data_IF_657189276121
#
_entry.id   IF_657189276121
#
_cell.length_a   1.000
_cell.length_b   1.000
_cell.length_c   1.000
_cell.angle_alpha   90.00
_cell.angle_beta   90.00
_cell.angle_gamma   90.00
#
_symmetry.space_group_name_H-M   'P 1'
#
loop_
_entity.id
_entity.type
_entity.pdbx_description
1 polymer ?
#
# COMPACT_ATOMS: atom_id res chain seq x y z
N UNK A 1 -41.45 -29.95 -31.66
CA UNK A 1 -40.63 -31.23 -32.03
C UNK A 1 -38.84 -30.28 -30.84
N UNK A 2 -38.53 -32.06 -30.41
CA UNK A 2 -37.57 -31.43 -29.06
C UNK A 2 -36.59 -31.66 -29.36
N UNK A 3 -35.50 -30.74 -28.14
CA UNK A 3 -34.44 -30.77 -28.20
C UNK A 3 -33.66 -31.97 -27.92
N UNK A 4 -32.63 -32.45 -27.63
CA UNK A 4 -31.88 -33.03 -27.25
C UNK A 4 -30.35 -32.57 -26.58
N UNK A 5 -30.87 -33.09 -25.17
CA UNK A 5 -29.49 -32.57 -23.93
C UNK A 5 -28.50 -34.06 -24.22
N UNK A 6 -27.17 -33.74 -24.18
CA UNK A 6 -26.45 -34.10 -23.87
C UNK A 6 -26.11 -34.70 -22.25
N UNK A 7 -26.18 -36.24 -22.03
CA UNK A 7 -26.09 -35.84 -20.34
C UNK A 7 -24.98 -36.20 -19.64
N UNK A 8 -24.91 -35.98 -18.28
CA UNK A 8 -24.17 -36.24 -17.44
C UNK A 8 -23.76 -38.21 -17.41
N UNK A 9 -22.74 -38.26 -17.40
CA UNK A 9 -22.19 -39.51 -16.80
C UNK A 9 -22.63 -40.08 -15.40
N UNK A 10 -23.42 -40.68 -15.07
CA UNK A 10 -24.14 -41.70 -13.58
C UNK A 10 -22.75 -42.51 -13.66
N UNK A 11 -21.76 -42.40 -12.12
CA UNK A 11 -21.15 -43.65 -11.68
C UNK A 11 -22.21 -43.80 -10.54
N UNK A 12 -22.67 -44.77 -10.02
CA UNK A 12 -23.31 -45.69 -9.31
C UNK A 12 -23.45 -47.34 -9.44
N UNK A 13 -22.39 -47.45 -7.63
CA UNK A 13 -22.27 -49.34 -7.49
C UNK A 13 -22.58 -48.88 -6.30
N UNK A 14 -23.49 -48.97 -5.35
CA UNK A 14 -24.00 -50.18 -4.34
C UNK A 14 -23.65 -50.72 -3.17
N UNK A 15 -23.33 -50.02 -2.06
CA UNK A 15 -24.45 -50.45 -1.42
C UNK A 15 -23.44 -52.36 -0.49
N UNK A 16 -23.87 -52.49 0.57
CA UNK A 16 -23.52 -51.96 1.71
C UNK A 16 -23.03 -53.06 2.75
N UNK A 17 -22.88 -52.80 4.16
CA UNK A 17 -22.93 -53.86 5.47
C UNK A 17 -22.73 -53.34 6.68
N UNK A 18 -23.27 -53.02 7.60
CA UNK A 18 -23.33 -52.58 9.05
C UNK A 18 -22.57 -54.10 9.49
N UNK A 19 -21.58 -53.79 10.08
CA UNK A 19 -21.12 -54.47 11.58
C UNK A 19 -20.90 -53.50 12.81
N UNK A 20 -21.55 -53.20 13.98
CA UNK A 20 -21.43 -52.64 15.04
C UNK A 20 -20.31 -53.75 16.00
N UNK A 21 -19.19 -53.03 16.10
CA UNK A 21 -17.96 -53.60 17.19
C UNK A 21 -18.18 -52.40 17.77
N UNK A 22 -18.56 -52.69 19.43
CA UNK A 22 -18.31 -52.49 20.36
C UNK A 22 -16.90 -52.26 20.84
N UNK A 23 -16.25 -51.24 20.51
CA UNK A 23 -14.56 -50.97 20.94
C UNK A 23 -14.31 -50.17 22.92
N UNK A 24 -13.30 -50.62 23.23
CA UNK A 24 -13.41 -49.89 24.80
C UNK A 24 -13.08 -48.61 24.77
N UNK A 25 -13.64 -48.31 25.64
CA UNK A 25 -13.48 -46.79 26.66
C UNK A 25 -11.55 -46.96 26.67
N UNK A 26 -10.79 -46.09 26.07
CA UNK A 26 -9.54 -45.96 25.52
C UNK A 26 -9.53 -44.54 26.92
N UNK A 27 -8.72 -44.33 28.41
CA UNK A 27 -8.61 -43.09 28.53
C UNK A 27 -8.10 -41.86 28.11
N UNK A 28 -8.89 -40.78 27.94
CA UNK A 28 -8.20 -39.29 27.55
C UNK A 28 -7.02 -39.04 28.37
N UNK A 29 -6.26 -38.99 27.67
CA UNK A 29 -5.02 -38.92 28.38
C UNK A 29 -4.91 -37.00 27.44
N UNK A 30 -5.76 -36.48 28.73
CA UNK A 30 -5.60 -34.93 28.33
C UNK A 30 -4.36 -34.51 28.18
N UNK A 31 -3.79 -34.43 26.89
CA UNK A 31 -2.40 -33.69 26.57
C UNK A 31 -2.52 -31.94 27.23
N UNK A 32 -2.38 -32.27 28.13
CA UNK A 32 -1.86 -30.68 28.89
C UNK A 32 -0.43 -30.38 28.17
N UNK A 33 -0.17 -29.52 26.91
CA UNK A 33 0.45 -29.48 26.18
C UNK A 33 0.34 -27.78 26.23
N UNK A 34 0.43 -27.36 27.65
CA UNK A 34 0.95 -26.50 28.21
C UNK A 34 2.24 -26.02 27.15
N UNK A 35 1.63 -25.39 26.26
CA UNK A 35 3.46 -24.58 25.40
C UNK A 35 2.63 -22.91 25.03
N UNK A 36 1.81 -21.85 25.95
CA UNK A 36 1.56 -20.43 26.11
C UNK A 36 2.80 -20.21 24.80
N UNK A 37 2.99 -20.76 23.75
CA UNK A 37 4.12 -19.41 23.08
C UNK A 37 3.48 -18.13 23.51
N UNK A 38 4.71 -17.65 24.07
CA UNK A 38 4.20 -15.87 24.30
C UNK A 38 4.03 -15.69 22.96
N UNK A 39 3.17 -15.51 22.70
CA UNK A 39 3.38 -14.35 21.19
C UNK A 39 4.12 -13.81 21.38
N UNK A 40 5.05 -13.68 21.18
CA UNK A 40 6.24 -12.18 20.63
C UNK A 40 5.49 -11.35 19.92
N UNK A 41 4.87 -10.00 20.84
CA UNK A 41 4.88 -9.14 20.01
C UNK A 41 5.64 -8.50 19.07
N UNK A 42 5.83 -8.84 17.86
CA UNK A 42 6.29 -8.28 16.92
C UNK A 42 6.35 -6.68 16.78
N UNK A 43 7.16 -5.88 17.41
CA UNK A 43 7.21 -5.01 17.87
C UNK A 43 8.05 -4.10 16.39
N UNK A 44 6.80 -3.14 15.86
CA UNK A 44 7.16 -2.81 14.54
C UNK A 44 7.81 -1.38 14.65
N UNK A 45 8.78 -1.29 13.68
CA UNK A 45 9.49 0.52 13.70
C UNK A 45 8.89 0.76 11.91
N UNK A 46 8.43 1.96 12.10
CA UNK A 46 7.88 2.84 10.74
C UNK A 46 9.02 4.10 10.68
N UNK A 47 9.38 4.04 9.19
CA UNK A 47 10.31 5.19 8.70
C UNK A 47 9.55 5.64 7.34
N UNK A 48 9.13 7.29 7.74
CA UNK A 48 8.84 7.96 6.67
C UNK A 48 9.98 7.98 5.71
N UNK A 49 9.39 7.69 4.46
CA UNK A 49 10.73 7.74 3.59
C UNK A 49 10.60 9.03 2.48
N UNK A 50 9.37 9.92 2.90
CA UNK A 50 9.47 11.04 1.75
C UNK A 50 7.50 10.95 1.00
N UNK A 51 7.25 11.54 0.05
CA UNK A 51 5.87 11.45 -0.31
C UNK A 51 5.29 10.63 0.28
N UNK A 52 4.73 9.20 -0.15
CA UNK A 52 3.71 8.05 0.49
C UNK A 52 4.36 7.32 0.47
N UNK A 53 5.58 6.75 0.52
CA UNK A 53 6.61 6.48 0.81
C UNK A 53 6.94 5.64 2.30
N UNK A 54 6.50 4.37 2.93
CA UNK A 54 7.16 3.92 4.11
C UNK A 54 7.86 2.97 4.46
N UNK A 55 8.69 2.36 4.89
CA UNK A 55 9.29 1.21 5.60
C UNK A 55 9.03 1.16 6.74
N UNK A 56 8.79 0.11 7.13
CA UNK A 56 7.68 -0.90 8.22
C UNK A 56 8.97 -2.23 8.54
N UNK A 57 9.78 -2.23 9.62
CA UNK A 57 10.65 -2.74 9.94
C UNK A 57 9.67 -4.29 10.90
N UNK A 58 9.22 -5.26 10.61
CA UNK A 58 8.59 -6.08 11.42
C UNK A 58 9.16 -7.37 11.88
N UNK A 59 9.18 -7.46 13.05
CA UNK A 59 10.67 -8.79 13.47
C UNK A 59 12.26 -8.66 12.37
N UNK A 60 12.24 -9.90 11.63
CA UNK A 60 13.35 -9.83 11.29
C UNK A 60 13.81 -9.53 9.56
N UNK A 61 12.60 -8.74 9.06
CA UNK A 61 12.29 -8.14 8.08
C UNK A 61 11.73 -6.97 7.44
N UNK A 62 11.55 -6.15 6.54
CA UNK A 62 10.77 -4.71 6.38
C UNK A 62 9.56 -5.49 4.99
N UNK A 63 8.60 -4.43 5.19
CA UNK A 63 7.69 -3.97 4.17
C UNK A 63 8.34 -2.82 3.31
N UNK A 64 7.58 -2.42 2.51
CA UNK A 64 7.84 -0.73 1.49
C UNK A 64 6.40 -1.09 1.32
N UNK A 65 5.97 0.52 1.72
CA UNK A 65 5.08 1.35 0.77
C UNK A 65 5.46 2.11 0.02
N UNK A 66 4.88 2.63 -1.39
CA UNK A 66 5.33 3.44 -2.13
C UNK A 66 6.79 3.86 -2.09
N UNK A 67 8.04 3.33 -2.15
CA UNK A 67 9.73 3.82 -2.02
C UNK A 67 9.89 4.62 -2.78
N UNK A 68 10.16 6.05 -2.67
CA UNK A 68 10.78 6.85 -3.77
C UNK A 68 11.45 7.69 -3.11
N UNK A 69 12.99 7.51 -2.67
CA UNK A 69 14.52 7.66 -2.47
C UNK A 69 14.66 8.76 -3.32
N UNK A 70 15.05 8.43 -4.76
CA UNK A 70 15.79 8.87 -6.01
C UNK A 70 15.76 10.46 -5.76
N UNK A 71 14.45 10.95 -5.55
CA UNK A 71 13.60 11.96 -5.82
C UNK A 71 14.51 13.18 -6.59
N UNK A 72 14.82 13.08 -7.76
CA UNK A 72 15.31 13.91 -8.66
C UNK A 72 14.32 15.04 -9.58
N UNK A 73 14.87 15.85 -10.10
CA UNK A 73 13.79 17.25 -10.41
C UNK A 73 12.56 16.72 -12.03
N UNK A 74 12.08 17.13 -11.33
CA UNK A 74 10.65 16.89 -12.76
C UNK A 74 10.31 18.37 -13.14
N UNK A 75 11.19 19.34 -12.03
CA UNK A 75 10.05 20.59 -12.53
C UNK A 75 8.98 21.17 -12.23
N UNK A 76 8.32 19.86 -11.20
CA UNK A 76 7.24 20.19 -10.72
C UNK A 76 6.95 21.47 -9.60
N UNK A 77 7.76 21.68 -8.65
CA UNK A 77 8.15 22.20 -7.54
C UNK A 77 8.55 23.89 -8.23
N UNK A 78 8.84 24.13 -9.18
CA UNK A 78 9.30 24.74 -10.00
C UNK A 78 8.62 25.59 -10.66
N UNK A 79 7.13 25.30 -11.30
CA UNK A 79 6.72 25.40 -12.69
C UNK A 79 7.20 25.44 -13.64
N UNK A 80 7.93 24.40 -13.74
CA UNK A 80 8.66 24.30 -15.48
C UNK A 80 8.67 22.66 -15.33
N UNK A 81 7.04 21.77 -15.03
CA UNK A 81 7.10 20.37 -15.13
C UNK A 81 7.39 19.98 -16.23
N UNK A 82 8.40 19.08 -16.58
CA UNK A 82 8.44 18.46 -17.90
C UNK A 82 8.64 16.95 -17.61
N UNK A 83 7.12 16.14 -18.23
CA UNK A 83 6.96 14.89 -18.49
C UNK A 83 7.76 14.18 -19.41
N UNK A 84 9.08 15.08 -19.94
CA UNK A 84 9.76 13.93 -20.69
C UNK A 84 11.17 13.74 -19.74
N UNK A 85 11.02 14.23 -18.76
CA UNK A 85 12.14 13.98 -18.01
C UNK A 85 12.57 12.25 -17.36
N UNK A 86 13.48 12.54 -17.52
CA UNK A 86 13.72 10.63 -18.04
C UNK A 86 14.24 10.32 -16.29
N UNK A 87 13.59 8.88 -16.23
CA UNK A 87 13.63 8.21 -15.31
C UNK A 87 15.35 8.05 -14.37
N UNK A 88 15.38 8.26 -13.37
CA UNK A 88 16.48 8.25 -12.28
C UNK A 88 16.18 7.24 -11.61
N UNK A 89 16.84 6.69 -10.61
CA UNK A 89 16.97 6.24 -9.64
C UNK A 89 18.50 6.36 -9.12
N UNK A 90 18.93 6.75 -8.14
CA UNK A 90 19.87 7.17 -7.26
C UNK A 90 20.06 5.45 -6.36
N UNK A 91 20.81 4.88 -6.87
CA UNK A 91 20.79 3.64 -6.23
C UNK A 91 21.97 3.69 -4.91
N UNK A 92 22.28 4.17 -4.68
CA UNK A 92 23.10 4.99 -3.17
C UNK A 92 22.31 5.69 -1.92
N UNK A 93 21.36 6.20 -2.40
CA UNK A 93 20.29 6.35 -1.57
C UNK A 93 19.29 5.22 -1.23
N UNK A 94 18.82 4.84 -2.32
CA UNK A 94 17.95 4.05 -2.15
C UNK A 94 18.45 2.78 -1.53
N UNK A 95 19.54 2.01 -1.91
CA UNK A 95 19.92 1.08 -1.35
C UNK A 95 20.26 0.95 0.54
N UNK A 96 20.85 2.06 0.88
CA UNK A 96 21.25 2.95 2.06
C UNK A 96 19.83 2.91 3.22
N UNK A 97 18.73 3.19 2.60
CA UNK A 97 17.28 3.46 2.85
C UNK A 97 16.22 2.47 3.24
N UNK A 98 16.37 2.08 2.16
CA UNK A 98 15.07 0.60 1.46
C UNK A 98 15.10 -0.61 2.50
N UNK A 99 16.38 -0.84 3.13
CA UNK A 99 16.41 -1.51 4.18
C UNK A 99 17.03 -3.16 3.35
N UNK A 100 15.77 -4.32 3.77
CA UNK A 100 15.92 -5.62 3.10
C UNK A 100 14.05 -6.09 3.09
N UNK A 101 13.94 -5.51 2.49
CA UNK A 101 12.20 -5.51 2.18
C UNK A 101 11.81 -7.28 1.75
N UNK A 102 10.84 -7.73 2.11
CA UNK A 102 10.35 -9.05 1.56
C UNK A 102 9.38 -8.70 1.00
N UNK A 103 8.22 -7.73 0.84
CA UNK A 103 7.17 -7.66 0.07
C UNK A 103 7.21 -5.40 -0.02
N UNK A 104 7.05 -5.47 -1.55
CA UNK A 104 6.65 -3.97 -1.81
C UNK A 104 5.15 -3.86 -2.27
N UNK A 105 4.32 -2.83 -1.52
CA UNK A 105 3.28 -2.50 -1.40
C UNK A 105 3.07 -0.79 -2.76
N UNK A 106 2.76 -1.06 -3.89
CA UNK A 106 2.67 -0.21 -4.84
C UNK A 106 1.17 0.69 -4.66
N UNK A 107 1.08 1.57 -4.61
CA UNK A 107 -0.66 2.12 -4.64
C UNK A 107 -0.60 2.05 -6.05
N UNK A 108 -0.13 3.03 -6.29
CA UNK A 108 -0.42 3.31 -7.91
C UNK A 108 1.07 3.52 -9.04
N UNK A 109 0.93 3.99 -9.90
CA UNK A 109 2.46 3.88 -10.73
C UNK A 109 3.28 5.08 -11.12
N UNK A 110 2.54 6.07 -10.70
CA UNK A 110 3.72 7.38 -10.81
C UNK A 110 4.70 7.27 -10.24
N UNK A 111 5.83 8.10 -10.71
CA UNK A 111 7.40 8.13 -10.71
C UNK A 111 7.41 8.04 -9.16
N UNK A 112 6.91 8.76 -8.50
CA UNK A 112 7.00 9.33 -7.34
C UNK A 112 6.46 8.29 -6.48
N UNK A 113 6.03 6.80 -6.75
CA UNK A 113 5.88 5.90 -6.09
C UNK A 113 6.47 4.41 -6.32
N UNK A 114 6.72 4.94 -7.87
CA UNK A 114 7.22 3.26 -8.61
C UNK A 114 8.65 3.54 -8.82
N UNK A 115 9.24 4.58 -9.32
CA UNK A 115 10.46 4.48 -10.04
C UNK A 115 11.29 3.83 -9.12
N UNK A 116 11.91 3.49 -8.02
CA UNK A 116 12.74 2.82 -7.09
C UNK A 116 12.23 1.47 -6.97
N UNK A 117 10.99 1.13 -7.40
CA UNK A 117 10.75 -0.26 -6.98
C UNK A 117 11.04 -1.32 -7.78
N UNK A 118 11.39 -1.24 -9.32
CA UNK A 118 12.54 -2.58 -9.83
C UNK A 118 14.13 -2.65 -9.27
N UNK A 119 14.68 -1.12 -8.68
CA UNK A 119 15.72 -1.48 -8.56
C UNK A 119 15.74 -2.37 -7.11
N UNK A 120 14.65 -2.09 -6.31
CA UNK A 120 14.66 -2.84 -4.60
C UNK A 120 14.42 -4.16 -4.79
N UNK A 121 13.48 -4.20 -5.65
CA UNK A 121 12.87 -5.99 -5.61
C UNK A 121 14.41 -6.95 -6.49
N UNK A 122 14.49 -6.25 -7.74
CA UNK A 122 15.70 -6.99 -8.44
C UNK A 122 17.00 -7.12 -7.48
N UNK A 123 17.62 -6.12 -6.34
CA UNK A 123 18.23 -6.48 -5.22
C UNK A 123 17.92 -7.08 -4.27
N UNK A 124 17.30 -7.15 -3.89
CA UNK A 124 16.95 -7.82 -2.34
C UNK A 124 15.54 -8.67 -2.74
N UNK A 125 14.72 -9.37 -4.14
CA UNK A 125 14.31 -10.71 -4.01
C UNK A 125 13.23 -10.42 -3.79
N UNK A 126 12.80 -9.24 -3.38
CA UNK A 126 11.27 -8.75 -2.65
C UNK A 126 10.09 -9.11 -3.70
N UNK A 127 8.94 -9.30 -3.49
CA UNK A 127 7.90 -9.17 -3.75
C UNK A 127 7.09 -7.86 -3.95
N UNK A 128 6.22 -7.66 -5.35
CA UNK A 128 5.52 -6.42 -5.43
C UNK A 128 4.41 -6.79 -5.73
N UNK A 129 3.46 -5.90 -4.84
CA UNK A 129 2.17 -6.16 -5.41
C UNK A 129 1.79 -5.07 -5.50
N UNK A 130 1.00 -4.43 -6.69
CA UNK A 130 -0.19 -3.31 -7.33
C UNK A 130 -0.69 -3.63 -8.17
N UNK A 131 -1.15 -3.03 -8.82
CA UNK A 131 -2.09 -2.94 -10.14
C UNK A 131 -1.32 -4.15 -11.53
N UNK A 132 -2.21 -4.21 -11.66
CA UNK A 132 -2.00 -5.02 -13.40
C UNK A 132 -0.93 -4.32 -14.12
N UNK A 133 -0.69 -2.76 -14.24
CA UNK A 133 0.00 -1.76 -14.42
C UNK A 133 1.38 -2.16 -14.00
N UNK A 134 1.35 -2.29 -12.44
CA UNK A 134 2.57 -2.64 -11.94
C UNK A 134 3.41 -3.50 -12.13
N UNK A 135 2.80 -4.49 -12.37
CA UNK A 135 2.88 -5.88 -13.13
C UNK A 135 3.40 -5.62 -14.31
N UNK A 136 2.97 -5.75 -14.63
CA UNK A 136 3.30 -5.04 -16.75
C UNK A 136 4.75 -4.24 -16.37
N UNK A 137 4.72 -2.87 -15.64
CA UNK A 137 6.11 -2.13 -16.07
C UNK A 137 6.80 -2.51 -15.30
N UNK A 138 6.74 -3.62 -14.02
CA UNK A 138 7.48 -4.78 -13.54
C UNK A 138 8.42 -5.62 -14.60
N UNK A 139 7.83 -5.85 -15.55
CA UNK A 139 8.61 -7.12 -16.84
C UNK A 139 9.22 -5.89 -17.01
N UNK A 140 8.30 -4.93 -17.88
CA UNK A 140 9.09 -4.23 -18.28
C UNK A 140 10.51 -3.70 -18.30
N UNK A 141 10.62 -3.88 -16.84
CA UNK A 141 11.64 -2.73 -16.33
C UNK A 141 12.54 -4.09 -16.03
N UNK A 142 12.28 -5.25 -16.31
CA UNK A 142 13.31 -6.48 -15.68
C UNK A 142 13.45 -7.73 -14.66
N UNK A 143 12.12 -7.42 -13.82
CA UNK A 143 11.80 -8.69 -13.18
C UNK A 143 10.89 -9.49 -13.48
N UNK A 144 11.62 -10.67 -12.46
CA UNK A 144 10.57 -12.01 -13.01
C UNK A 144 9.28 -12.33 -12.74
N UNK A 145 8.53 -12.59 -13.74
CA UNK A 145 6.89 -12.77 -12.92
C UNK A 145 7.10 -13.44 -11.58
N UNK A 146 7.58 -13.98 -11.53
CA UNK A 146 7.58 -14.71 -10.02
C UNK A 146 7.81 -13.85 -8.81
N UNK A 147 8.45 -12.34 -8.69
CA UNK A 147 8.20 -11.62 -8.09
C UNK A 147 7.26 -10.44 -8.23
N UNK A 148 6.07 -10.65 -8.94
CA UNK A 148 5.09 -9.58 -9.31
C UNK A 148 3.84 -10.26 -8.89
N UNK A 149 2.73 -9.63 -7.84
CA UNK A 149 1.63 -9.86 -7.70
C UNK A 149 0.49 -9.25 -8.26
N UNK A 150 0.17 -8.77 -9.06
CA UNK A 150 -1.39 -8.19 -9.63
C UNK A 150 -2.29 -8.03 -8.33
N UNK A 151 -3.40 -7.23 -7.78
CA UNK A 151 -3.69 -7.36 -6.93
C UNK A 151 -5.05 -6.18 -7.58
N UNK A 152 -5.98 -5.88 -7.26
CA UNK A 152 -7.25 -4.92 -7.76
C UNK A 152 -7.77 -4.08 -6.00
N UNK A 153 -8.01 -4.62 -5.41
CA UNK A 153 -8.87 -4.57 -3.98
C UNK A 153 -9.92 -5.52 -4.06
N UNK A 154 -9.51 -5.92 -2.46
CA UNK A 154 -10.69 -6.68 -1.69
C UNK A 154 -10.03 -8.30 -1.38
N UNK A 155 -8.87 -7.86 -1.85
CA UNK A 155 -7.93 -9.27 -1.51
C UNK A 155 -7.58 -9.25 0.14
N UNK A 156 -7.31 -10.20 1.14
CA UNK A 156 -6.39 -10.15 2.43
C UNK A 156 -5.70 -11.36 2.32
N UNK A 157 -4.26 -10.56 2.53
CA UNK A 157 -2.74 -11.58 2.15
C UNK A 157 -2.36 -11.62 3.15
N UNK A 158 -1.88 -13.07 3.84
CA UNK A 158 -1.49 -13.38 5.36
C UNK A 158 -0.07 -13.73 4.68
N UNK A 159 0.82 -12.71 5.32
CA UNK A 159 2.51 -12.97 5.85
C UNK A 159 2.87 -13.50 6.94
N UNK A 160 1.69 -14.18 7.81
CA UNK A 160 2.31 -14.46 9.20
C UNK A 160 2.58 -13.35 10.26
N UNK A 161 3.45 -12.76 9.86
CA UNK A 161 3.27 -11.67 11.28
C UNK A 161 2.77 -10.15 11.04
N UNK A 162 2.11 -10.62 9.88
CA UNK A 162 0.89 -9.26 9.36
C UNK A 162 0.29 -9.86 8.30
N UNK A 163 -1.09 -8.90 8.12
CA UNK A 163 -1.53 -9.15 7.01
C UNK A 163 -1.64 -8.00 6.07
N UNK A 164 -1.85 -8.03 5.25
CA UNK A 164 -2.21 -7.07 4.07
C UNK A 164 -3.56 -7.34 3.46
N UNK A 165 -4.33 -5.88 3.72
CA UNK A 165 -5.85 -5.48 2.71
C UNK A 165 -5.42 -4.24 2.06
N UNK A 166 -5.77 -5.10 0.83
CA UNK A 166 -5.45 -4.22 -0.80
C UNK A 166 -7.04 -3.85 -0.85
N UNK A 167 -7.19 -2.19 -0.68
CA UNK A 167 -8.59 -1.65 -0.87
C UNK A 167 -8.48 -0.54 -2.29
N UNK A 168 -9.00 -1.22 -3.02
CA UNK A 168 -9.50 -0.01 -4.81
C UNK A 168 -9.87 1.10 -4.11
N UNK A 169 -8.89 1.74 -4.39
CA UNK A 169 -9.06 3.35 -4.14
C UNK A 169 -9.26 4.81 -5.51
N UNK A 170 -8.61 5.90 -5.03
CA UNK A 170 -8.99 6.98 -6.43
C UNK A 170 -7.96 7.93 -6.20
N UNK A 171 -7.64 8.25 -7.93
CA UNK A 171 -6.12 9.55 -7.38
C UNK A 171 -6.66 10.22 -7.06
N UNK A 172 -5.98 11.60 -6.86
CA UNK A 172 -5.72 12.94 -6.54
C UNK A 172 -6.47 13.39 -8.03
N UNK A 173 -6.59 14.54 -7.87
CA UNK A 173 -7.16 15.46 -9.16
C UNK A 173 -7.07 16.86 -9.38
N UNK A 174 -7.19 17.47 -10.20
CA UNK A 174 -6.66 18.56 -10.60
C UNK A 174 -7.66 19.52 -10.18
N UNK A 175 -8.03 20.79 -10.91
CA UNK A 175 -9.14 21.61 -9.93
C UNK A 175 -9.84 21.54 -11.44
N UNK A 176 -9.70 20.76 -12.65
CA UNK A 176 -10.71 20.65 -13.76
C UNK A 176 -10.84 18.99 -13.33
N UNK A 177 -10.77 18.32 -12.41
CA UNK A 177 -10.90 16.71 -12.36
C UNK A 177 -10.38 16.15 -13.22
N UNK A 178 -9.45 16.36 -13.77
CA UNK A 178 -8.86 15.40 -14.29
C UNK A 178 -7.27 15.17 -13.66
N UNK A 179 -6.83 13.64 -14.33
CA UNK A 179 -5.64 12.94 -13.41
C UNK A 179 -4.42 13.44 -14.51
N UNK A 180 -3.35 13.62 -13.53
CA UNK A 180 -1.76 13.34 -14.40
C UNK A 180 -1.91 11.92 -14.87
N UNK A 181 -0.74 12.15 -15.87
CA UNK A 181 -0.54 10.57 -16.81
C UNK A 181 -1.57 9.56 -17.12
N UNK A 182 -2.47 9.80 -16.86
CA UNK A 182 -3.99 8.66 -16.84
C UNK A 182 -3.55 7.73 -17.84
N UNK A 183 -4.36 6.45 -17.38
CA UNK A 183 -4.01 5.13 -18.03
C UNK A 183 -3.52 3.90 -17.45
N UNK A 184 -3.71 2.86 -18.15
CA UNK A 184 -3.57 1.46 -17.61
C UNK A 184 -2.52 0.89 -18.82
N UNK A 185 -1.83 -0.07 -18.35
CA UNK A 185 -1.27 -1.14 -19.22
C UNK A 185 -1.53 -2.56 -18.99
N UNK A 186 -2.27 -3.30 -20.17
CA UNK A 186 -2.79 -4.11 -20.09
C UNK A 186 -2.23 -5.23 -20.83
N UNK A 187 -1.17 -4.94 -21.48
CA UNK A 187 0.12 -5.52 -21.65
C UNK A 187 1.56 -5.33 -21.51
N UNK A 188 2.56 -6.03 -21.49
CA UNK A 188 4.06 -5.61 -20.94
C UNK A 188 4.14 -4.22 -21.97
N UNK A 189 4.52 -3.28 -21.87
CA UNK A 189 4.94 -2.14 -22.56
C UNK A 189 6.26 -2.01 -22.53
N UNK A 190 7.04 -1.52 -23.87
CA UNK A 190 8.31 -0.84 -23.82
C UNK A 190 8.76 -0.24 -22.59
N UNK A 191 9.98 -1.05 -22.31
CA UNK A 191 10.46 0.08 -21.28
C UNK A 191 10.46 1.49 -21.05
N UNK A 192 10.39 1.61 -19.41
CA UNK A 192 10.04 3.00 -19.64
C UNK A 192 11.08 3.71 -19.09
N UNK A 193 11.22 5.31 -20.05
CA UNK A 193 12.59 5.86 -20.43
C UNK A 193 11.90 7.17 -19.39
N UNK A 194 11.06 7.85 -19.14
CA UNK A 194 10.62 8.91 -18.75
C UNK A 194 9.21 8.94 -17.91
N UNK A 195 9.07 10.26 -16.89
CA UNK A 195 7.85 9.63 -15.69
C UNK A 195 6.70 10.27 -16.52
N UNK A 196 6.58 10.18 -18.12
CA UNK A 196 4.99 9.92 -18.45
C UNK A 196 4.99 8.77 -19.21
N UNK A 197 5.96 7.99 -19.10
CA UNK A 197 5.35 6.67 -19.54
C UNK A 197 5.33 5.61 -18.31
N UNK A 198 5.41 6.20 -16.95
CA UNK A 198 4.81 5.85 -15.65
C UNK A 198 3.42 6.24 -15.83
N UNK A 199 2.01 5.39 -15.86
CA UNK A 199 0.97 5.95 -15.55
C UNK A 199 0.15 6.21 -14.51
N UNK A 200 -0.93 6.63 -14.23
CA UNK A 200 -1.46 6.00 -12.68
C UNK A 200 -1.76 4.62 -12.83
N UNK A 201 -2.17 3.74 -13.93
CA UNK A 201 -2.39 2.75 -13.42
C UNK A 201 -3.34 2.26 -12.68
N UNK A 202 -4.82 2.84 -12.37
CA UNK A 202 -5.50 2.56 -11.24
C UNK A 202 -5.01 2.84 -9.54
N UNK A 203 -5.31 3.48 -8.83
CA UNK A 203 -4.63 3.67 -7.51
C UNK A 203 -5.46 2.27 -6.34
N UNK A 204 -4.39 2.01 -5.55
CA UNK A 204 -4.65 1.28 -4.60
C UNK A 204 -4.63 2.36 -3.18
N UNK A 205 -5.31 1.65 -2.27
CA UNK A 205 -4.62 1.75 -0.49
C UNK A 205 -4.56 0.11 0.14
N UNK A 206 -3.78 0.24 0.83
CA UNK A 206 -3.29 -0.68 2.17
C UNK A 206 -3.68 -0.26 3.21
N UNK A 207 -4.03 -1.60 3.90
CA UNK A 207 -4.06 -2.10 5.44
C UNK A 207 -3.49 -3.02 5.80
N UNK A 208 -2.54 -2.67 6.72
CA UNK A 208 -0.89 -3.45 7.36
C UNK A 208 -1.26 -3.59 8.69
N UNK A 209 -1.80 -4.88 9.12
CA UNK A 209 -2.40 -5.00 10.17
C UNK A 209 -0.89 -5.97 10.59
N UNK A 210 -0.10 -5.52 11.68
CA UNK A 210 1.17 -6.39 12.76
C UNK A 210 0.06 -7.13 13.35
N UNK A 211 0.94 -8.06 13.55
CA UNK A 211 0.63 -9.10 14.39
C UNK A 211 0.64 -8.47 16.09
N UNK A 212 -0.06 -8.96 16.77
CA UNK A 212 -0.16 -7.89 18.42
C UNK A 212 0.67 -6.93 18.10
N UNK A 213 0.35 -6.09 16.77
CA UNK A 213 0.67 -4.34 17.41
C UNK A 213 -0.43 -3.72 16.13
N UNK A 214 -0.58 -2.93 15.96
CA UNK A 214 -0.86 -1.68 15.39
C UNK A 214 -1.72 -1.87 13.75
N UNK A 215 -2.62 -1.65 13.37
CA UNK A 215 -3.26 -1.49 12.08
C UNK A 215 -2.91 0.09 11.96
N UNK A 216 -2.42 0.04 10.31
CA UNK A 216 -1.80 0.93 9.62
C UNK A 216 -2.37 0.80 8.40
N UNK A 217 -3.14 2.21 8.00
CA UNK A 217 -3.55 1.75 7.06
C UNK A 217 -2.83 3.42 6.16
N UNK A 218 -2.40 3.22 4.42
CA UNK A 218 -1.53 3.62 3.82
C UNK A 218 -2.06 4.21 2.13
N UNK A 219 -2.37 5.41 2.21
CA UNK A 219 -2.67 6.22 1.22
C UNK A 219 -1.62 6.94 0.20
N UNK A 220 -1.72 6.75 -1.04
CA UNK A 220 -0.62 6.91 -1.95
C UNK A 220 -1.14 8.58 -2.66
N UNK A 221 -2.79 8.33 -2.95
CA UNK A 221 -3.22 9.79 -3.57
C UNK A 221 -4.35 10.13 -2.85
N UNK A 222 -4.84 11.51 -3.26
CA UNK A 222 -5.82 11.73 -2.11
C UNK A 222 -7.23 12.35 -2.63
N UNK A 223 -7.65 11.06 -3.06
CA UNK A 223 -8.82 10.45 -3.45
C UNK A 223 -9.49 9.21 -2.70
N UNK A 224 -10.57 9.04 -2.78
CA UNK A 224 -11.11 7.37 -2.29
C UNK A 224 -12.56 6.89 -2.56
N UNK A 225 -12.68 5.29 -2.77
CA UNK A 225 -14.05 4.80 -2.84
C UNK A 225 -14.53 4.85 -1.46
N UNK A 226 -15.31 5.70 -0.50
CA UNK A 226 -15.60 6.31 0.34
C UNK A 226 -16.22 4.56 0.81
N UNK A 227 -17.15 3.61 -0.12
CA UNK A 227 -17.48 2.59 0.46
C UNK A 227 -16.37 1.24 0.15
N UNK A 228 -15.50 1.11 0.13
CA UNK A 228 -14.53 0.63 0.53
C UNK A 228 -13.70 0.71 1.48
N UNK A 229 -13.99 1.76 2.34
CA UNK A 229 -13.24 1.77 3.58
C UNK A 229 -14.32 0.88 4.78
N UNK A 230 -15.33 0.51 4.09
CA UNK A 230 -16.49 0.18 4.82
C UNK A 230 -15.97 -1.45 5.96
N UNK A 231 -15.82 -1.00 7.52
CA UNK A 231 -15.95 -1.99 8.34
C UNK A 231 -13.64 -1.69 8.51
N UNK A 232 -13.00 -0.87 7.74
CA UNK A 232 -11.65 -0.52 8.59
C UNK A 232 -12.18 0.44 9.77
N UNK A 233 -11.37 -0.20 10.66
CA UNK A 233 -10.80 0.88 12.09
C UNK A 233 -9.44 0.80 12.36
N UNK A 234 -8.64 1.23 11.42
CA UNK A 234 -6.88 1.14 11.73
C UNK A 234 -6.90 1.79 13.03
N UNK A 235 -5.52 2.12 13.55
CA UNK A 235 -5.10 2.61 14.58
C UNK A 235 -4.45 3.81 14.16
N UNK A 236 -3.17 3.62 12.90
CA UNK A 236 -2.76 5.08 12.46
C UNK A 236 -3.57 4.60 10.81
N UNK A 237 -3.70 5.72 10.38
CA UNK A 237 -4.10 6.54 8.95
C UNK A 237 -3.00 7.73 8.49
N UNK A 238 -1.92 6.71 7.35
CA UNK A 238 -1.29 7.56 6.68
C UNK A 238 -2.21 8.47 5.55
N UNK A 239 -2.20 9.70 5.77
CA UNK A 239 -3.34 10.58 4.61
C UNK A 239 -2.31 10.88 3.86
N UNK A 240 -2.66 11.13 2.53
CA UNK A 240 -1.60 11.79 1.40
C UNK A 240 -2.70 13.22 1.56
N UNK A 241 -1.75 14.32 1.12
CA UNK A 241 -2.17 15.91 1.67
C UNK A 241 -2.40 16.20 0.29
N UNK A 242 -1.58 16.30 -1.23
CA UNK A 242 -1.83 16.48 -2.29
C UNK A 242 -3.15 17.33 -2.44
N UNK A 243 -3.43 18.22 -3.40
CA UNK A 243 -5.00 18.41 -4.26
C UNK A 243 -5.99 18.05 -3.56
N UNK A 244 -5.74 17.93 -1.90
CA UNK A 244 -7.06 18.21 -1.02
C UNK A 244 -7.89 18.68 -0.97
N UNK A 245 -7.36 19.88 -1.16
CA UNK A 245 -8.50 21.02 -1.44
C UNK A 245 -9.65 20.84 -2.71
N UNK A 246 -9.17 19.92 -3.89
CA UNK A 246 -10.17 19.73 -5.20
C UNK A 246 -11.34 18.49 -4.56
N UNK A 247 -10.76 17.52 -3.67
CA UNK A 247 -11.60 16.10 -3.48
C UNK A 247 -12.92 16.96 -2.36
N UNK A 248 -13.55 16.84 -2.79
CA UNK A 248 -15.38 17.28 -2.25
C UNK A 248 -15.54 16.82 -0.51
N UNK A 249 -15.44 17.32 0.59
CA UNK A 249 -15.59 17.01 1.98
C UNK A 249 -14.49 16.11 2.17
N UNK A 250 -13.12 15.97 1.74
CA UNK A 250 -12.08 14.69 1.38
C UNK A 250 -11.80 14.48 3.44
N UNK A 251 -11.47 15.19 4.16
CA UNK A 251 -11.21 15.01 5.52
C UNK A 251 -12.34 14.60 6.24
N UNK A 252 -13.49 15.49 6.35
CA UNK A 252 -14.67 14.47 7.38
C UNK A 252 -15.06 13.41 6.91
N UNK A 253 -15.05 13.00 5.18
CA UNK A 253 -15.53 12.05 4.57
C UNK A 253 -14.53 10.31 5.17
N UNK A 254 -13.49 10.98 4.88
CA UNK A 254 -12.07 9.93 4.73
C UNK A 254 -12.24 9.65 6.04
N UNK A 255 -12.09 10.64 7.12
CA UNK A 255 -11.78 9.75 8.68
C UNK A 255 -13.19 8.85 9.07
N UNK A 256 -14.77 9.98 8.64
CA UNK A 256 -15.78 9.20 9.02
C UNK A 256 -15.49 7.60 9.04
N UNK A 257 -15.37 7.50 7.20
CA UNK A 257 -15.26 6.20 6.58
C UNK A 257 -14.15 5.46 7.17
N UNK A 258 -13.06 6.13 7.84
CA UNK A 258 -11.65 5.08 8.54
C UNK A 258 -12.25 5.01 10.38
N UNK A 259 -13.54 5.55 10.58
CA UNK A 259 -13.93 5.29 11.89
C UNK A 259 -13.21 6.02 13.14
N UNK A 260 -13.02 7.32 12.53
CA UNK A 260 -11.71 8.44 13.21
C UNK A 260 -10.86 7.80 13.87
N UNK A 261 -10.01 7.10 13.07
CA UNK A 261 -8.48 6.56 13.63
C UNK A 261 -8.02 7.37 15.08
N UNK A 262 -7.28 6.87 15.83
CA UNK A 262 -6.72 7.47 16.76
C UNK A 262 -5.50 8.75 16.50
N UNK A 263 -4.59 8.19 15.59
CA UNK A 263 -3.92 8.76 14.82
C UNK A 263 -4.00 9.25 13.55
N UNK A 264 -3.76 10.02 12.88
CA UNK A 264 -3.44 10.89 11.46
C UNK A 264 -2.39 10.83 11.19
N UNK A 265 -1.34 10.47 10.14
CA UNK A 265 -0.16 10.87 9.87
C UNK A 265 -0.42 11.97 8.22
N UNK A 266 -0.42 12.98 8.00
CA UNK A 266 -0.45 13.67 7.23
C UNK A 266 1.13 13.55 6.08
N UNK A 267 1.24 12.80 4.75
CA UNK A 267 2.34 12.07 3.49
C UNK A 267 2.04 13.17 2.45
N UNK A 268 2.71 12.81 1.67
CA UNK A 268 2.90 13.65 0.48
C UNK A 268 2.87 14.63 0.31
N UNK A 269 2.87 15.69 1.75
CA UNK A 269 3.43 17.37 1.39
C UNK A 269 3.95 17.65 1.10
N UNK A 270 5.25 17.00 1.15
CA UNK A 270 6.82 17.57 1.12
C UNK A 270 6.90 17.98 -0.25
N UNK A 271 8.23 18.65 -0.80
CA UNK A 271 8.82 18.72 -1.85
C UNK A 271 9.40 17.74 -2.13
N UNK A 272 9.30 16.69 -2.74
CA UNK A 272 9.74 15.54 -3.55
C UNK A 272 10.82 15.45 -4.27
N UNK A 273 11.23 16.78 -5.07
CA UNK A 273 12.10 17.45 -5.74
C UNK A 273 13.57 17.77 -4.90
N UNK A 274 13.55 17.91 -3.37
CA UNK A 274 14.55 17.84 -2.76
C UNK A 274 15.47 16.61 -1.93
N UNK A 275 16.70 16.37 -1.42
CA UNK A 275 17.05 15.77 -0.59
C UNK A 275 16.97 15.45 0.66
N UNK A 276 16.61 13.84 0.99
CA UNK A 276 16.11 14.11 2.25
C UNK A 276 16.47 14.42 3.90
N UNK A 277 16.44 15.52 4.25
CA UNK A 277 17.18 16.91 4.89
C UNK A 277 15.54 17.21 6.10
N UNK A 278 15.81 17.12 7.24
CA UNK A 278 15.07 17.32 7.91
C UNK A 278 15.27 18.92 8.36
N UNK A 279 14.40 19.55 8.72
CA UNK A 279 13.34 19.31 8.54
C UNK A 279 12.51 19.06 7.39
N UNK A 280 11.23 18.28 6.82
CA UNK A 280 11.08 17.84 5.19
C UNK A 280 11.12 19.52 4.51
N UNK A 281 11.32 19.96 3.58
CA UNK A 281 11.24 21.18 2.62
C UNK A 281 9.67 20.44 2.06
N UNK A 282 9.05 21.97 2.02
CA UNK A 282 7.51 21.79 1.19
C UNK A 282 7.34 23.18 0.67
N UNK A 283 6.89 23.03 -0.68
CA UNK A 283 6.32 25.01 -1.25
C UNK A 283 5.01 25.74 -0.33
N UNK A 284 4.88 26.80 -0.39
CA UNK A 284 4.16 27.61 -0.12
C UNK A 284 2.56 27.02 0.28
N UNK A 285 2.19 26.55 -0.81
CA UNK A 285 1.05 26.01 -1.54
C UNK A 285 0.84 24.80 -0.49
N UNK A 286 2.03 23.91 -0.90
CA UNK A 286 1.32 22.52 -0.21
C UNK A 286 1.60 22.72 1.43
N UNK A 287 1.99 24.10 2.06
CA UNK A 287 2.33 23.97 3.74
C UNK A 287 0.34 24.61 3.89
N UNK A 288 -0.31 25.36 2.93
CA UNK A 288 -1.41 26.03 3.38
C UNK A 288 -2.06 24.77 2.59
N UNK A 289 -2.16 23.78 2.02
CA UNK A 289 -2.69 22.93 1.91
C UNK A 289 -2.47 21.87 3.38
N UNK A 290 -1.80 21.66 3.54
CA UNK A 290 -0.88 20.71 5.03
C UNK A 290 -2.04 21.52 6.35
N UNK A 291 -1.38 22.72 6.18
CA UNK A 291 -2.55 23.31 7.49
C UNK A 291 -3.69 23.47 7.52
N UNK A 292 -4.70 23.40 6.31
CA UNK A 292 -5.82 23.49 5.84
C UNK A 292 -6.21 22.17 6.71
N UNK A 293 -5.99 21.00 6.13
CA UNK A 293 -5.72 19.34 6.17
C UNK A 293 -5.30 19.53 8.10
N UNK A 294 -4.76 19.91 8.21
CA UNK A 294 -4.53 19.66 9.92
C UNK A 294 -5.79 20.56 10.63
N UNK A 295 -5.81 21.44 10.26
CA UNK A 295 -7.37 22.46 10.78
C UNK A 295 -8.76 21.31 10.69
N UNK A 296 -8.84 20.74 9.06
CA UNK A 296 -10.22 20.00 9.14
C UNK A 296 -9.73 18.26 9.83
N UNK A 297 -9.09 18.15 10.23
CA UNK A 297 -8.55 16.62 11.21
C UNK A 297 -8.97 17.39 12.51
N UNK A 298 -8.42 18.44 13.25
CA UNK A 298 -8.74 19.12 14.36
C UNK A 298 -10.35 19.08 14.58
N UNK A 299 -11.32 19.83 13.46
CA UNK A 299 -12.83 19.88 13.28
C UNK A 299 -13.44 18.10 13.86
N UNK A 300 -12.70 17.66 12.51
CA UNK A 300 -13.57 16.14 12.17
C UNK A 300 -13.72 15.34 13.34
N UNK A 301 -12.14 15.27 13.78
CA UNK A 301 -12.03 14.14 15.15
C UNK A 301 -11.02 14.56 16.09
N UNK A 302 -11.63 15.90 17.24
CA UNK A 302 -10.75 16.45 17.69
C UNK A 302 -10.14 15.76 18.70
N UNK A 303 -9.68 14.10 19.49
CA UNK A 303 -9.06 13.31 20.11
C UNK A 303 -8.04 12.76 19.16
N UNK A 304 -8.49 12.56 17.85
CA UNK A 304 -7.57 12.02 17.21
C UNK A 304 -6.06 12.70 16.77
N UNK A 305 -4.91 12.08 17.52
CA UNK A 305 -3.57 12.54 17.40
C UNK A 305 -3.48 12.82 15.75
N UNK A 306 -2.30 14.54 15.80
CA UNK A 306 -1.82 14.65 14.77
C UNK A 306 -0.27 14.64 14.70
N UNK A 307 0.44 13.33 13.85
CA UNK A 307 1.72 12.96 13.69
C UNK A 307 2.29 13.84 13.00
N UNK A 308 2.87 14.86 12.41
CA UNK A 308 4.12 14.81 11.36
C UNK A 308 5.12 14.46 11.36
N UNK A 309 5.37 13.38 10.27
CA UNK A 309 6.42 12.76 10.00
C UNK A 309 7.39 13.62 9.56
N UNK A 310 8.89 12.88 10.24
CA UNK A 310 10.50 13.51 9.95
C UNK A 310 11.09 12.16 8.81
N UNK A 311 11.45 12.88 7.56
CA UNK A 311 12.15 11.61 7.38
C UNK A 311 13.03 10.60 8.09
N UNK A 312 13.19 9.03 7.39
CA UNK A 312 13.99 8.09 8.48
C UNK A 312 13.78 8.33 9.48
N UNK A 313 13.13 9.32 10.61
CA UNK A 313 13.13 8.92 11.75
C UNK A 313 11.98 7.82 12.29
N UNK A 314 12.75 7.30 13.57
CA UNK A 314 11.76 5.65 13.85
C UNK A 314 10.62 6.31 14.70
N UNK A 315 9.62 5.48 14.11
CA UNK A 315 8.01 5.82 14.89
C UNK A 315 7.88 4.01 15.44
N UNK A 316 7.30 4.09 16.83
CA UNK A 316 6.54 3.59 17.54
C UNK A 316 5.26 3.91 17.53
N UNK A 317 3.84 3.01 17.05
CA UNK A 317 2.49 3.63 17.52
C UNK A 317 1.56 2.57 18.45
#
# INVERSE_FOLDING_TARGET
>A
MTNPRLGRRRLLGTAALAAAAAAPTIPSAASAASTASRRRTSAATFRWLGTSGWRIDIGGSSVLVDPYLSRFRTGLFAGAFDPATPLRVDAATVDRHAGRPKTILVTHTHWDHFTDVPHIAGRTGARVFGTLTSYHLGLALGLPAAQLSPVKGGEVLDFGDHTVEVIAGLHSRNASYSLAFPGVRTAVPDRPATIADLPEGDTLTYQVSVQGGPSVFFMGASDFAERNLSGLSPDVAMIAVPSTDVTHDYVPRLLTALNRPPTVVPVHWDNFETPLTNPPATTPTDRARLDAFVTAVRRTAPRTRIQLPEYLTPYTF
#
